data_IF_258065588341
#
_entry.id   IF_258065588341
#
_cell.length_a   1.000
_cell.length_b   1.000
_cell.length_c   1.000
_cell.angle_alpha   90.00
_cell.angle_beta   90.00
_cell.angle_gamma   90.00
#
_symmetry.space_group_name_H-M   'P 1'
#
loop_
_entity.id
_entity.type
_entity.pdbx_description
1 polymer ?
#
# COMPACT_ATOMS: atom_id res chain seq x y z
N UNK A 1 7.43 10.26 -5.87
CA UNK A 1 6.41 10.41 -5.75
C UNK A 1 5.61 9.26 -5.72
N UNK A 2 4.51 9.05 -5.29
CA UNK A 2 3.69 7.95 -4.55
C UNK A 2 3.63 6.45 -5.51
N UNK A 3 3.34 6.57 -7.16
CA UNK A 3 4.23 5.25 -8.09
C UNK A 3 5.05 4.82 -7.62
N UNK A 4 6.50 5.88 -7.64
CA UNK A 4 7.29 4.75 -7.41
C UNK A 4 8.04 4.47 -6.38
N UNK A 5 7.62 4.73 -5.35
CA UNK A 5 7.78 4.11 -3.87
C UNK A 5 7.15 2.60 -3.94
N UNK A 6 5.21 2.74 -4.21
CA UNK A 6 4.69 1.04 -4.76
C UNK A 6 5.34 0.37 -5.75
N UNK A 7 5.81 1.21 -7.19
CA UNK A 7 6.97 0.35 -7.37
C UNK A 7 7.80 -0.73 -7.40
N UNK A 8 8.82 0.51 -6.35
CA UNK A 8 10.02 -0.13 -5.22
C UNK A 8 9.81 -1.42 -4.30
N UNK A 9 8.23 -1.21 -4.14
CA UNK A 9 8.01 -2.21 -2.81
C UNK A 9 7.67 -3.59 -3.03
N UNK A 10 7.95 -4.20 -2.70
CA UNK A 10 7.56 -6.02 -3.30
C UNK A 10 5.98 -5.88 -2.39
N UNK A 11 5.05 -6.93 -2.94
CA UNK A 11 3.77 -6.95 -2.16
C UNK A 11 3.14 -5.80 -1.85
N UNK A 12 3.07 -4.76 -2.57
CA UNK A 12 2.75 -3.57 -3.04
C UNK A 12 1.73 -2.98 -4.58
N UNK A 13 0.82 -2.68 -4.70
CA UNK A 13 -0.20 -2.40 -5.63
C UNK A 13 -0.75 -1.11 -5.59
N UNK A 14 -0.77 -0.52 -6.60
CA UNK A 14 -1.64 0.69 -6.63
C UNK A 14 -2.39 0.78 -7.69
N UNK A 15 -3.52 1.24 -7.27
CA UNK A 15 -5.09 1.21 -8.11
C UNK A 15 -5.59 2.93 -8.09
N UNK A 16 -6.11 3.42 -9.37
CA UNK A 16 -6.91 4.61 -9.49
C UNK A 16 -8.19 4.11 -9.12
N UNK A 17 -8.54 5.14 -8.49
CA UNK A 17 -10.04 4.71 -8.16
C UNK A 17 -10.45 6.27 -8.20
N UNK A 18 -11.59 6.90 -8.99
CA UNK A 18 -12.30 8.28 -9.29
C UNK A 18 -12.90 8.36 -8.14
N UNK A 19 -13.85 7.76 -7.33
CA UNK A 19 -14.30 8.24 -6.42
C UNK A 19 -14.35 7.43 -4.73
N UNK A 20 -12.90 7.74 -4.24
CA UNK A 20 -12.51 7.38 -3.45
C UNK A 20 -12.61 8.71 -2.76
N UNK A 21 -13.21 9.00 -1.28
CA UNK A 21 -13.31 9.79 -0.20
C UNK A 21 -11.79 10.57 0.05
N UNK A 22 -10.86 9.61 -0.09
CA UNK A 22 -9.29 10.71 0.50
C UNK A 22 -8.49 10.59 -0.58
N UNK A 23 -7.80 11.65 -0.94
CA UNK A 23 -6.82 11.62 -2.27
C UNK A 23 -5.68 10.39 -2.11
N UNK A 24 -5.34 9.20 -1.23
CA UNK A 24 -4.42 8.34 -0.92
C UNK A 24 -5.16 7.65 0.32
N UNK A 25 -5.93 6.63 -0.63
CA UNK A 25 -6.33 5.47 0.59
C UNK A 25 -5.51 4.02 0.92
N UNK A 26 -4.50 3.94 1.96
CA UNK A 26 -3.54 2.98 1.73
C UNK A 26 -4.55 1.48 2.96
N UNK A 27 -4.46 0.50 2.26
CA UNK A 27 -5.11 -0.55 3.00
C UNK A 27 -4.59 -1.59 2.90
N UNK A 28 -4.72 -2.70 4.59
CA UNK A 28 -3.42 -3.70 4.35
C UNK A 28 -4.52 -4.40 5.74
N UNK A 29 -4.71 -6.24 5.53
CA UNK A 29 -5.62 -6.87 6.40
C UNK A 29 -6.21 -6.14 7.28
N UNK A 30 -7.47 -5.85 7.16
CA UNK A 30 -8.47 -4.72 7.97
C UNK A 30 -7.91 -3.44 7.80
N UNK A 31 -6.57 -3.14 8.00
CA UNK A 31 -6.61 -1.79 8.61
C UNK A 31 -6.54 -0.58 7.24
N UNK A 32 -6.55 0.29 7.56
CA UNK A 32 -6.52 1.38 6.52
C UNK A 32 -6.36 2.80 6.69
N UNK A 33 -5.12 3.71 6.03
CA UNK A 33 -4.57 5.21 6.69
C UNK A 33 -5.49 5.80 5.03
N UNK A 34 -5.79 6.74 5.53
CA UNK A 34 -6.07 8.15 4.42
C UNK A 34 -5.12 8.86 4.66
N UNK A 35 -4.39 9.84 3.25
CA UNK A 35 -3.62 10.38 3.45
C UNK A 35 -4.41 11.50 2.47
N UNK A 36 -3.63 12.43 2.64
CA UNK A 36 -3.90 13.86 1.48
C UNK A 36 -2.72 14.33 1.02
N UNK A 37 -1.10 13.57 1.46
CA UNK A 37 -0.16 13.66 0.27
C UNK A 37 0.86 12.69 0.63
N UNK A 38 1.52 12.27 -0.61
CA UNK A 38 1.98 10.78 -0.64
C UNK A 38 3.19 11.05 -0.30
N UNK A 39 3.83 12.13 0.55
CA UNK A 39 4.99 11.97 1.58
C UNK A 39 4.91 12.73 3.22
N UNK A 40 3.62 12.10 3.03
CA UNK A 40 3.05 11.89 5.04
C UNK A 40 4.01 10.87 5.20
N UNK A 41 4.89 10.93 6.51
CA UNK A 41 5.57 10.52 7.06
C UNK A 41 4.88 8.97 7.57
N UNK A 42 3.47 8.77 7.60
CA UNK A 42 2.88 7.59 8.05
C UNK A 42 2.77 6.87 7.01
N UNK A 43 2.80 7.09 5.62
CA UNK A 43 2.78 6.00 4.67
C UNK A 43 3.83 5.27 4.66
N UNK A 44 5.25 6.11 4.64
CA UNK A 44 6.20 4.81 4.65
C UNK A 44 6.23 3.87 6.43
N UNK A 45 5.74 4.23 7.10
CA UNK A 45 5.34 3.62 8.31
C UNK A 45 4.34 2.57 8.30
N UNK A 46 3.30 2.87 7.61
CA UNK A 46 2.13 1.65 7.02
C UNK A 46 3.38 0.83 6.49
N UNK A 47 3.42 1.59 5.18
CA UNK A 47 4.63 0.31 4.19
C UNK A 47 4.98 -0.58 5.06
N UNK A 48 6.43 -0.07 5.91
CA UNK A 48 7.06 -1.51 7.05
C UNK A 48 6.47 -1.91 7.91
N UNK A 49 5.19 -1.37 8.27
CA UNK A 49 4.86 -2.15 9.21
C UNK A 49 3.55 -3.54 8.72
N UNK A 50 2.89 -2.96 7.20
CA UNK A 50 2.04 -3.91 7.14
C UNK A 50 2.90 -5.09 5.72
N UNK A 51 3.95 -4.38 5.26
CA UNK A 51 4.11 -5.29 3.97
C UNK A 51 4.67 -6.15 4.77
N UNK A 52 4.46 -7.38 4.47
CA UNK A 52 5.15 -8.87 4.92
C UNK A 52 5.25 -8.87 6.53
N UNK A 53 4.38 -8.01 8.02
CA UNK A 53 4.41 -7.66 8.77
C UNK A 53 3.59 -8.79 9.43
N UNK A 54 3.70 -8.95 10.62
CA UNK A 54 3.36 -10.30 11.52
C UNK A 54 1.77 -10.35 11.52
N UNK A 55 0.88 -9.69 10.82
CA UNK A 55 -0.87 -9.66 10.72
C UNK A 55 -0.51 -9.98 9.03
N UNK A 56 0.06 -10.48 8.66
CA UNK A 56 0.12 -11.12 6.94
C UNK A 56 -0.38 -12.93 7.15
N UNK A 57 -1.16 -13.32 6.43
CA UNK A 57 -1.15 -14.58 6.81
C UNK A 57 -0.52 -15.44 6.05
N UNK A 58 -0.28 -14.71 5.05
CA UNK A 58 0.88 -15.41 4.20
C UNK A 58 2.15 -14.92 3.66
N UNK A 59 3.42 -14.94 4.39
CA UNK A 59 4.15 -14.06 4.47
C UNK A 59 4.84 -14.62 3.06
N UNK A 60 5.47 -13.81 2.29
CA UNK A 60 6.74 -14.43 1.35
C UNK A 60 5.81 -15.02 0.02
N UNK A 61 4.44 -15.20 0.57
CA UNK A 61 3.69 -16.04 -0.67
C UNK A 61 3.40 -15.03 -1.60
N UNK A 62 3.42 -14.95 -2.97
CA UNK A 62 3.84 -13.91 -3.92
C UNK A 62 2.39 -14.27 -4.49
N UNK A 63 1.76 -12.22 -4.86
CA UNK A 63 0.86 -12.26 -5.48
C UNK A 63 1.11 -12.21 -6.78
N UNK A 64 -0.16 -12.89 -7.33
CA UNK A 64 0.13 -13.87 -8.75
C UNK A 64 -0.78 -13.01 -9.76
N UNK A 65 -0.75 -12.56 -10.83
CA UNK A 65 -2.00 -11.47 -11.72
C UNK A 65 -2.41 -10.29 -10.86
N UNK A 66 -1.33 -9.62 -10.36
CA UNK A 66 -1.27 -8.14 -9.93
C UNK A 66 -0.78 -7.74 -10.65
N UNK A 67 -1.36 -6.26 -11.13
CA UNK A 67 -0.82 -5.75 -11.83
C UNK A 67 0.20 -4.32 -10.77
N UNK A 68 1.52 -4.39 -11.51
CA UNK A 68 2.65 -3.26 -10.57
C UNK A 68 1.83 -1.73 -11.07
N UNK A 69 1.74 -0.70 -9.89
CA UNK A 69 1.34 0.77 -10.37
C UNK A 69 2.62 1.39 -11.42
#
# INVERSE_FOLDING_TARGET
>A
MLKETVSKTPYSLLSPHPEQKAPIAVTAWGRQLELNDASDPRFDTFLATYVQGEQTPEPGAACTNGLTA
#
